data_IF_305780248632
#
_entry.id   IF_305780248632
#
_cell.length_a   1.000
_cell.length_b   1.000
_cell.length_c   1.000
_cell.angle_alpha   90.00
_cell.angle_beta   90.00
_cell.angle_gamma   90.00
#
_symmetry.space_group_name_H-M   'P 1'
#
loop_
_entity.id
_entity.type
_entity.pdbx_description
1 polymer ?
#
# COMPACT_ATOMS: atom_id res chain seq x y z
N UNK A 1 -28.98 -4.65 24.53
CA UNK A 1 -27.86 -4.66 24.58
C UNK A 1 -27.15 -5.02 22.84
N UNK A 2 -26.32 -3.97 22.37
CA UNK A 2 -25.70 -3.89 20.68
C UNK A 2 -25.46 -5.25 20.65
N UNK A 3 -25.76 -5.68 19.09
CA UNK A 3 -25.15 -6.85 18.44
C UNK A 3 -23.79 -6.74 17.86
N UNK A 4 -23.00 -5.83 18.01
CA UNK A 4 -21.59 -5.41 17.52
C UNK A 4 -20.23 -6.44 17.90
N UNK A 5 -20.76 -7.26 18.95
CA UNK A 5 -19.72 -8.19 19.34
C UNK A 5 -19.36 -9.11 18.49
N UNK A 6 -20.10 -9.85 17.77
CA UNK A 6 -19.88 -11.08 17.20
C UNK A 6 -19.39 -10.68 15.64
N UNK A 7 -18.57 -9.41 15.33
CA UNK A 7 -17.32 -9.54 14.35
C UNK A 7 -16.18 -9.20 15.07
N UNK A 8 -16.31 -8.37 16.01
CA UNK A 8 -14.74 -8.33 16.53
C UNK A 8 -14.01 -9.74 16.70
N UNK A 9 -14.85 -10.98 17.06
CA UNK A 9 -14.28 -11.97 17.16
C UNK A 9 -13.81 -13.28 16.16
N UNK A 10 -14.52 -12.40 15.11
CA UNK A 10 -13.98 -13.88 13.96
C UNK A 10 -13.34 -13.25 13.21
N UNK A 11 -12.73 -12.05 13.06
CA UNK A 11 -11.70 -11.32 12.74
C UNK A 11 -10.20 -11.46 13.49
N UNK A 12 -10.21 -11.47 14.39
CA UNK A 12 -9.19 -12.20 15.62
C UNK A 12 -8.78 -13.63 15.19
N UNK A 13 -10.06 -14.95 14.88
CA UNK A 13 -9.12 -15.85 15.00
C UNK A 13 -8.66 -16.44 13.58
N UNK A 14 -9.09 -15.83 12.45
CA UNK A 14 -8.48 -15.56 11.23
C UNK A 14 -6.87 -14.82 10.73
N UNK A 15 -6.52 -14.02 12.04
CA UNK A 15 -5.17 -13.41 12.27
C UNK A 15 -4.61 -14.35 13.26
N UNK A 16 -4.90 -15.30 14.01
CA UNK A 16 -3.66 -15.55 14.78
C UNK A 16 -3.36 -17.02 14.16
N UNK A 17 -4.55 -17.46 13.57
CA UNK A 17 -4.17 -18.87 12.80
C UNK A 17 -3.08 -18.86 11.94
N UNK A 18 -2.92 -17.78 10.79
CA UNK A 18 -1.22 -17.67 10.02
C UNK A 18 -0.23 -17.78 10.51
N UNK A 19 0.12 -16.87 11.96
CA UNK A 19 1.07 -16.46 12.44
C UNK A 19 1.80 -17.68 13.50
N UNK A 20 1.29 -19.13 13.84
CA UNK A 20 1.55 -20.41 14.50
C UNK A 20 3.02 -21.02 14.28
N UNK A 21 2.89 -21.40 12.54
CA UNK A 21 3.63 -22.27 12.56
C UNK A 21 4.98 -21.66 12.03
N UNK A 22 5.12 -20.24 12.13
CA UNK A 22 6.31 -19.64 11.57
C UNK A 22 7.82 -19.58 12.49
N UNK A 23 7.52 -20.08 13.82
CA UNK A 23 8.37 -19.88 15.06
C UNK A 23 8.81 -21.00 15.75
N UNK A 24 8.42 -22.30 15.16
CA UNK A 24 9.34 -23.43 15.70
C UNK A 24 9.97 -24.22 14.73
N UNK A 25 10.67 -23.79 13.65
CA UNK A 25 11.65 -23.98 13.00
C UNK A 25 13.12 -23.37 12.62
N UNK A 26 13.51 -22.85 13.83
CA UNK A 26 14.94 -22.16 13.63
C UNK A 26 15.94 -22.87 14.78
N UNK A 27 15.37 -23.61 15.43
CA UNK A 27 17.08 -24.47 16.50
C UNK A 27 17.05 -26.04 16.04
N UNK A 28 17.86 -26.28 15.32
CA UNK A 28 18.51 -27.37 15.17
C UNK A 28 19.33 -27.19 13.65
N UNK A 29 20.40 -27.18 14.04
CA UNK A 29 22.15 -27.07 12.93
C UNK A 29 22.96 -26.04 12.91
N UNK A 30 23.77 -25.93 14.42
CA UNK A 30 24.77 -25.07 14.12
C UNK A 30 25.87 -25.81 14.21
N UNK A 31 26.70 -26.45 13.50
CA UNK A 31 28.20 -27.20 13.98
C UNK A 31 28.90 -26.63 15.03
N UNK A 32 29.56 -27.22 15.97
CA UNK A 32 30.51 -26.93 17.29
C UNK A 32 31.36 -26.45 16.88
N UNK A 33 31.69 -25.17 16.96
CA UNK A 33 33.48 -24.37 16.89
C UNK A 33 33.90 -24.53 18.76
N UNK A 34 34.77 -25.31 18.61
CA UNK A 34 35.79 -25.78 19.79
C UNK A 34 36.10 -24.03 19.91
N UNK A 35 36.42 -23.22 20.53
CA UNK A 35 37.10 -22.38 21.39
C UNK A 35 37.84 -22.88 22.48
N UNK A 36 38.88 -22.91 22.44
CA UNK A 36 40.16 -23.59 23.61
C UNK A 36 39.90 -22.21 24.59
N UNK A 37 39.47 -22.20 25.71
CA UNK A 37 39.80 -20.84 26.68
C UNK A 37 41.19 -20.62 27.44
N UNK A 38 41.55 -19.53 27.63
CA UNK A 38 42.64 -19.30 28.11
C UNK A 38 42.80 -19.05 29.64
N UNK A 39 43.88 -19.47 30.19
CA UNK A 39 44.19 -19.89 31.37
C UNK A 39 43.99 -18.59 32.15
N UNK A 40 43.57 -18.80 33.21
CA UNK A 40 43.25 -18.05 34.66
C UNK A 40 44.34 -18.48 35.43
N UNK A 41 45.69 -17.63 35.73
CA UNK A 41 46.37 -17.86 37.10
C UNK A 41 45.96 -17.09 38.21
N UNK A 42 46.53 -18.03 39.52
CA UNK A 42 46.51 -17.84 40.85
C UNK A 42 45.37 -16.96 41.38
N UNK A 43 44.96 -17.68 42.72
CA UNK A 43 44.37 -16.93 44.08
C UNK A 43 43.44 -18.20 44.51
N UNK A 44 43.70 -18.21 46.01
CA UNK A 44 43.34 -18.91 46.96
C UNK A 44 42.25 -18.63 47.43
N UNK A 45 40.80 -19.72 47.69
CA UNK A 45 41.00 -20.35 49.22
C UNK A 45 39.74 -20.98 49.15
N UNK A 46 40.23 -22.28 49.71
CA UNK A 46 39.26 -23.06 50.50
C UNK A 46 37.95 -22.34 51.43
N UNK A 47 36.79 -23.43 50.67
CA UNK A 47 35.53 -22.95 51.62
C UNK A 47 34.56 -23.85 51.23
N UNK A 48 34.42 -25.17 52.18
CA UNK A 48 33.66 -26.73 52.38
C UNK A 48 31.97 -26.21 52.49
N UNK A 49 31.66 -26.25 51.33
CA UNK A 49 29.53 -26.85 51.37
C UNK A 49 29.67 -28.25 50.89
N UNK A 50 28.26 -29.04 51.76
CA UNK A 50 28.17 -30.03 52.39
C UNK A 50 26.77 -29.90 50.68
N UNK A 51 26.73 -31.79 50.02
CA UNK A 51 25.68 -31.86 48.89
C UNK A 51 24.09 -32.49 50.02
N UNK A 52 23.54 -32.19 48.78
CA UNK A 52 22.28 -32.13 49.64
C UNK A 52 21.53 -33.75 48.40
N UNK A 53 20.47 -34.21 48.99
CA UNK A 53 20.51 -35.68 48.27
C UNK A 53 19.75 -35.26 46.79
N UNK A 54 19.51 -36.41 45.92
CA UNK A 54 18.70 -36.67 44.34
C UNK A 54 17.93 -36.86 45.16
N UNK A 55 16.63 -36.57 44.60
CA UNK A 55 15.46 -37.06 43.62
C UNK A 55 15.23 -37.28 42.57
N UNK A 56 14.56 -38.95 42.80
CA UNK A 56 14.57 -39.74 41.86
C UNK A 56 13.02 -39.36 40.59
N UNK A 57 13.28 -39.45 39.60
CA UNK A 57 11.72 -38.88 38.58
C UNK A 57 11.91 -39.94 37.98
N UNK A 58 10.40 -40.70 38.07
CA UNK A 58 10.38 -42.02 37.90
C UNK A 58 9.74 -41.28 36.06
N UNK A 59 9.93 -41.90 34.76
CA UNK A 59 9.66 -42.03 33.25
C UNK A 59 8.13 -42.27 33.35
N UNK A 60 7.38 -41.19 32.93
CA UNK A 60 6.08 -41.59 32.51
C UNK A 60 5.95 -42.10 30.97
N UNK A 61 4.81 -43.21 31.14
CA UNK A 61 4.30 -44.04 30.01
C UNK A 61 4.04 -42.93 28.69
N UNK A 62 4.44 -43.20 27.18
CA UNK A 62 3.93 -42.45 25.83
C UNK A 62 3.16 -43.64 25.71
N UNK A 63 1.54 -42.77 25.32
CA UNK A 63 0.18 -43.30 25.11
C UNK A 63 0.41 -42.40 23.52
N UNK A 64 0.49 -43.34 22.64
CA UNK A 64 0.30 -43.23 20.98
C UNK A 64 -0.49 -41.98 20.60
N UNK A 65 -0.74 -41.87 19.86
CA UNK A 65 -1.60 -40.76 18.95
C UNK A 65 -1.99 -42.08 17.62
N UNK A 66 -3.37 -41.69 17.27
CA UNK A 66 -4.10 -42.37 16.47
C UNK A 66 -3.34 -41.19 15.09
N UNK A 67 -3.79 -42.64 13.94
CA UNK A 67 -3.03 -41.60 12.69
C UNK A 67 -3.84 -41.23 11.99
N UNK A 68 -4.12 -40.20 11.43
CA UNK A 68 -4.81 -39.19 10.52
C UNK A 68 -5.19 -39.67 9.51
N UNK A 69 -6.75 -39.83 8.62
CA UNK A 69 -7.53 -40.28 8.02
C UNK A 69 -7.37 -39.38 6.36
N UNK A 70 -6.94 -39.90 5.43
CA UNK A 70 -6.51 -38.60 4.17
C UNK A 70 -7.85 -37.76 3.83
N UNK A 71 -8.45 -36.78 3.59
CA UNK A 71 -9.08 -35.96 3.31
C UNK A 71 -9.02 -36.21 1.63
N UNK A 72 -9.98 -36.33 1.38
CA UNK A 72 -10.33 -36.08 -0.23
C UNK A 72 -10.31 -34.89 -0.82
N UNK A 73 -9.61 -34.37 -1.65
CA UNK A 73 -9.48 -33.25 -2.06
C UNK A 73 -10.33 -33.15 -3.44
N UNK A 74 -11.25 -32.04 -3.57
CA UNK A 74 -11.92 -32.18 -4.99
C UNK A 74 -10.86 -31.13 -6.09
N UNK A 75 -10.54 -31.95 -6.94
CA UNK A 75 -9.54 -31.46 -7.84
C UNK A 75 -10.68 -30.40 -9.06
N UNK A 76 -10.61 -29.28 -9.00
CA UNK A 76 -11.38 -28.19 -10.21
C UNK A 76 -9.96 -28.45 -11.45
N UNK A 77 -10.88 -28.62 -12.23
CA UNK A 77 -10.20 -28.85 -14.14
C UNK A 77 -10.78 -27.28 -14.30
N UNK A 78 -10.01 -26.35 -15.11
CA UNK A 78 -10.43 -25.02 -15.38
C UNK A 78 -10.35 -25.82 -17.13
N UNK A 79 -11.57 -25.55 -17.27
CA UNK A 79 -11.94 -25.59 -19.15
C UNK A 79 -11.66 -24.40 -19.76
N UNK A 80 -10.94 -24.70 -20.59
CA UNK A 80 -10.54 -23.39 -21.25
C UNK A 80 -12.23 -22.88 -22.58
N UNK A 81 -12.40 -21.46 -22.05
CA UNK A 81 -13.18 -21.17 -23.02
C UNK A 81 -12.74 -19.78 -23.58
N UNK A 82 -12.20 -20.13 -24.63
CA UNK A 82 -11.62 -19.30 -25.89
C UNK A 82 -12.63 -18.35 -26.43
N UNK A 83 -13.00 -16.94 -26.64
CA UNK A 83 -14.04 -16.59 -27.04
C UNK A 83 -13.12 -14.79 -27.55
N UNK A 84 -12.67 -15.07 -28.93
CA UNK A 84 -12.40 -14.05 -29.46
C UNK A 84 -12.95 -12.48 -29.63
N UNK A 85 -12.50 -11.89 -30.00
CA UNK A 85 -13.33 -10.09 -30.48
C UNK A 85 -14.13 -9.70 -30.37
N UNK A 86 -13.99 -8.58 -29.16
CA UNK A 86 -15.02 -7.24 -29.53
C UNK A 86 -14.12 -6.14 -28.55
N UNK A 87 -13.75 -5.37 -29.57
CA UNK A 87 -13.47 -4.15 -29.02
C UNK A 87 -14.85 -3.36 -28.99
N UNK A 88 -15.30 -3.09 -27.53
CA UNK A 88 -16.31 -1.61 -27.15
C UNK A 88 -15.41 -1.24 -25.98
N UNK A 89 -14.83 0.50 -26.50
CA UNK A 89 -15.12 1.46 -26.20
C UNK A 89 -16.82 1.80 -25.33
N UNK A 90 -16.70 1.07 -24.01
CA UNK A 90 -17.71 1.87 -23.49
C UNK A 90 -17.78 2.26 -22.55
N UNK A 91 -17.54 3.64 -22.80
CA UNK A 91 -17.61 4.75 -21.27
C UNK A 91 -18.94 4.20 -20.93
N UNK A 92 -19.13 3.84 -20.18
CA UNK A 92 -20.58 2.89 -19.60
C UNK A 92 -20.71 4.65 -18.10
N UNK A 93 -21.91 4.75 -18.92
CA UNK A 93 -22.47 6.20 -18.22
C UNK A 93 -22.90 6.15 -16.69
N UNK A 94 -21.82 6.14 -15.60
CA UNK A 94 -21.62 6.05 -14.44
C UNK A 94 -21.59 7.57 -14.06
N UNK A 95 -22.42 8.33 -14.01
CA UNK A 95 -22.74 9.07 -13.10
C UNK A 95 -23.31 10.47 -13.61
N UNK A 96 -25.05 10.40 -12.89
CA UNK A 96 -25.59 11.85 -13.04
C UNK A 96 -24.67 12.59 -12.10
N UNK A 97 -23.46 13.13 -12.47
CA UNK A 97 -22.72 14.37 -11.77
C UNK A 97 -23.30 15.52 -11.39
N UNK A 98 -23.64 15.52 -10.31
CA UNK A 98 -24.22 17.32 -10.69
C UNK A 98 -23.04 18.06 -11.56
N UNK A 99 -23.99 19.38 -12.16
CA UNK A 99 -22.96 19.90 -12.92
C UNK A 99 -21.70 20.47 -12.28
N UNK A 100 -20.43 20.34 -12.20
CA UNK A 100 -19.55 20.67 -11.30
C UNK A 100 -19.76 21.82 -11.76
N UNK A 101 -20.58 23.13 -10.59
CA UNK A 101 -20.42 24.45 -11.18
C UNK A 101 -18.79 25.20 -11.38
N UNK A 102 -18.97 26.10 -12.36
CA UNK A 102 -17.59 26.60 -12.91
C UNK A 102 -16.42 27.11 -11.64
N UNK A 103 -17.63 27.95 -10.79
CA UNK A 103 -17.14 28.63 -9.58
C UNK A 103 -16.52 27.47 -8.73
N UNK A 104 -16.80 26.37 -8.80
CA UNK A 104 -15.86 25.31 -7.81
C UNK A 104 -14.52 25.40 -8.38
N UNK A 105 -14.11 25.41 -9.71
CA UNK A 105 -12.53 25.47 -10.09
C UNK A 105 -12.07 26.75 -9.56
N UNK A 106 -11.98 27.15 -8.21
CA UNK A 106 -11.00 28.40 -7.58
C UNK A 106 -9.85 27.89 -8.18
N UNK A 107 -8.76 28.65 -8.96
CA UNK A 107 -7.73 28.40 -9.69
C UNK A 107 -6.95 27.42 -9.57
N UNK A 108 -6.57 26.11 -9.82
CA UNK A 108 -5.37 25.81 -10.08
C UNK A 108 -4.14 26.67 -9.97
N UNK A 109 -3.30 26.47 -8.71
CA UNK A 109 -2.29 27.06 -8.53
C UNK A 109 -1.18 26.96 -9.63
N UNK A 110 -0.54 27.49 -10.43
CA UNK A 110 0.52 27.03 -11.75
C UNK A 110 1.63 26.67 -10.77
N UNK A 111 2.13 26.16 -10.09
CA UNK A 111 3.18 24.99 -9.02
C UNK A 111 3.57 23.64 -9.91
N UNK A 112 4.21 23.92 -11.19
CA UNK A 112 4.91 22.61 -11.58
C UNK A 112 5.41 22.77 -12.66
N UNK A 113 5.89 21.66 -13.04
CA UNK A 113 6.30 20.91 -14.16
C UNK A 113 5.52 20.63 -15.76
N UNK A 114 4.08 20.57 -15.36
CA UNK A 114 2.82 20.84 -16.16
C UNK A 114 2.63 22.12 -16.48
N UNK A 115 1.79 22.12 -17.77
CA UNK A 115 1.63 23.72 -18.46
C UNK A 115 0.15 23.73 -17.70
N UNK A 116 -0.46 24.80 -17.30
CA UNK A 116 -1.88 25.02 -16.77
C UNK A 116 -2.68 24.51 -17.46
N UNK A 117 -2.96 24.20 -18.75
CA UNK A 117 -4.16 23.32 -19.79
C UNK A 117 -3.79 21.35 -18.94
N UNK A 118 -2.30 21.15 -18.71
CA UNK A 118 -2.11 20.02 -18.44
C UNK A 118 -2.59 19.37 -16.74
N UNK A 119 -2.34 20.80 -16.35
CA UNK A 119 -2.94 20.71 -14.53
C UNK A 119 -4.27 20.26 -15.07
N UNK A 120 -5.68 21.54 -15.05
CA UNK A 120 -6.94 21.81 -15.67
C UNK A 120 -6.98 20.17 -16.03
N UNK A 121 -6.49 19.75 -17.04
CA UNK A 121 -7.18 18.31 -17.34
C UNK A 121 -6.42 16.94 -16.55
N UNK A 122 -5.45 16.96 -15.78
CA UNK A 122 -5.23 16.11 -14.75
C UNK A 122 -6.23 16.06 -13.88
N UNK A 123 -6.63 17.34 -13.15
CA UNK A 123 -7.75 17.03 -12.09
C UNK A 123 -9.20 17.09 -12.47
N UNK A 124 -9.60 17.84 -13.86
CA UNK A 124 -11.25 17.26 -14.49
C UNK A 124 -10.88 16.03 -14.91
N UNK A 125 -10.08 15.31 -14.74
CA UNK A 125 -9.78 13.28 -15.42
C UNK A 125 -10.14 13.19 -14.24
N UNK A 126 -9.20 13.50 -12.88
CA UNK A 126 -9.47 12.82 -11.72
C UNK A 126 -10.65 12.79 -11.19
N UNK A 127 -11.44 13.85 -11.12
CA UNK A 127 -13.21 14.20 -10.90
C UNK A 127 -13.59 13.10 -11.12
N UNK A 128 -14.11 12.27 -12.25
CA UNK A 128 -14.46 11.21 -12.99
C UNK A 128 -14.24 9.65 -12.06
N UNK A 129 -12.69 9.74 -11.37
CA UNK A 129 -13.21 8.67 -10.56
C UNK A 129 -13.40 8.79 -9.27
N UNK A 130 -13.94 9.85 -8.64
CA UNK A 130 -14.63 10.11 -7.47
C UNK A 130 -15.88 9.01 -7.04
N UNK A 131 -16.18 7.94 -6.49
CA UNK A 131 -16.81 7.49 -5.84
C UNK A 131 -17.00 7.39 -4.07
N UNK A 132 -17.77 8.41 -3.92
CA UNK A 132 -17.39 8.66 -2.40
C UNK A 132 -18.50 7.82 -1.83
N UNK A 133 -19.17 6.72 -2.04
CA UNK A 133 -19.91 5.54 -1.35
C UNK A 133 -19.38 4.42 -1.34
N UNK A 134 -19.67 3.52 -0.64
CA UNK A 134 -18.95 2.17 -0.46
C UNK A 134 -19.96 1.40 -1.80
N UNK A 135 -21.28 1.63 -1.87
CA UNK A 135 -21.80 0.92 -3.14
C UNK A 135 -21.04 1.74 -4.28
N UNK A 136 -21.12 3.10 -4.43
CA UNK A 136 -20.40 3.37 -6.23
C UNK A 136 -19.15 3.01 -5.93
N UNK A 137 -18.18 3.30 -4.80
CA UNK A 137 -16.69 2.56 -5.18
C UNK A 137 -16.12 1.15 -5.70
N UNK A 138 -16.91 0.02 -5.24
CA UNK A 138 -17.57 -0.93 -5.70
C UNK A 138 -17.17 -0.91 -7.89
N UNK A 139 -18.50 -0.76 -7.88
CA UNK A 139 -18.22 -1.03 -9.44
C UNK A 139 -17.37 -0.30 -10.38
N UNK A 140 -16.89 0.82 -9.94
CA UNK A 140 -15.77 1.48 -10.46
C UNK A 140 -14.69 0.98 -10.16
N UNK A 141 -14.09 0.47 -8.84
CA UNK A 141 -12.92 -0.34 -8.87
C UNK A 141 -13.17 -1.84 -10.11
N UNK A 142 -13.97 -2.08 -9.96
CA UNK A 142 -14.19 -2.96 -11.48
C UNK A 142 -13.68 -2.91 -12.55
N UNK A 143 -14.86 -1.22 -12.85
CA UNK A 143 -13.96 -0.86 -14.03
C UNK A 143 -12.67 -0.62 -14.41
N UNK A 144 -12.06 0.10 -13.38
CA UNK A 144 -10.62 0.45 -13.19
C UNK A 144 -10.01 -1.18 -13.67
N UNK A 145 -9.75 -1.95 -12.79
CA UNK A 145 -8.65 -3.06 -12.64
C UNK A 145 -9.60 -5.03 -13.15
N UNK A 146 -10.62 -4.73 -13.73
CA UNK A 146 -11.42 -5.79 -14.10
C UNK A 146 -12.26 -6.68 -12.63
N UNK A 147 -13.21 -7.18 -13.06
CA UNK A 147 -13.93 -8.02 -12.12
C UNK A 147 -13.23 -9.24 -11.61
N UNK A 148 -13.09 -9.30 -10.33
CA UNK A 148 -12.44 -10.54 -9.49
C UNK A 148 -11.28 -9.52 -9.07
N UNK A 149 -10.67 -8.63 -9.84
CA UNK A 149 -9.54 -8.03 -8.93
C UNK A 149 -9.74 -6.98 -8.32
N UNK A 150 -10.67 -5.56 -8.98
CA UNK A 150 -11.11 -4.33 -8.51
C UNK A 150 -12.01 -4.60 -7.51
N UNK A 151 -11.62 -3.60 -6.34
CA UNK A 151 -11.66 -3.98 -5.02
C UNK A 151 -11.34 -2.68 -4.65
N UNK A 152 -12.19 -1.68 -4.15
CA UNK A 152 -11.81 -0.38 -3.57
C UNK A 152 -10.53 -0.16 -2.86
N UNK A 153 -10.29 -1.52 -1.87
CA UNK A 153 -9.69 -1.54 -0.75
C UNK A 153 -8.31 -2.10 -1.57
N UNK A 154 -7.85 -2.19 -2.67
CA UNK A 154 -6.82 -2.63 -3.51
C UNK A 154 -6.59 -2.46 -4.62
N UNK A 155 -7.20 -0.99 -5.15
CA UNK A 155 -7.42 -0.53 -6.65
C UNK A 155 -6.04 1.11 -6.64
N UNK A 156 -5.12 0.94 -5.49
CA UNK A 156 -4.75 2.28 -5.72
C UNK A 156 -3.53 2.60 -6.92
N UNK A 157 -3.29 1.75 -7.21
CA UNK A 157 -2.00 1.79 -8.36
C UNK A 157 -2.78 1.85 -9.82
N UNK A 158 -3.54 0.74 -10.14
CA UNK A 158 -4.46 1.06 -10.93
C UNK A 158 -5.17 2.32 -11.53
N UNK A 159 -5.79 2.85 -10.19
CA UNK A 159 -6.68 4.53 -9.97
C UNK A 159 -5.57 5.14 -10.43
N UNK A 160 -4.47 5.39 -9.98
CA UNK A 160 -3.69 6.63 -10.06
C UNK A 160 -3.04 6.36 -11.24
N UNK A 161 -2.36 5.50 -11.72
CA UNK A 161 -2.23 5.37 -13.51
C UNK A 161 -3.23 5.69 -14.00
N UNK A 162 -4.22 5.04 -14.14
CA UNK A 162 -5.63 5.44 -14.61
C UNK A 162 -5.59 7.14 -15.03
N UNK A 163 -5.75 7.48 -13.85
CA UNK A 163 -5.54 9.19 -13.69
C UNK A 163 -4.54 9.85 -14.45
N UNK A 164 -2.99 9.28 -14.45
CA UNK A 164 -2.49 9.94 -15.05
C UNK A 164 -2.46 9.58 -16.61
N UNK A 165 -2.41 8.53 -17.19
CA UNK A 165 -2.90 7.99 -18.37
C UNK A 165 -3.99 8.52 -19.39
N UNK A 166 -5.56 9.05 -18.41
CA UNK A 166 -6.66 9.67 -19.25
C UNK A 166 -5.88 11.11 -19.69
N UNK A 167 -4.99 11.84 -18.83
CA UNK A 167 -4.88 13.04 -18.56
C UNK A 167 -3.44 12.95 -19.45
N UNK A 168 -3.06 12.03 -20.10
CA UNK A 168 -2.09 11.92 -20.95
C UNK A 168 -0.66 12.33 -20.51
N UNK A 169 -0.28 12.43 -19.09
CA UNK A 169 0.61 12.75 -18.80
C UNK A 169 1.45 11.29 -18.89
N UNK A 170 0.99 9.98 -19.34
CA UNK A 170 2.04 8.70 -19.39
C UNK A 170 1.47 8.02 -20.87
N UNK A 171 2.04 7.09 -20.84
CA UNK A 171 2.08 6.37 -22.40
C UNK A 171 0.19 6.06 -22.50
N UNK A 172 -0.14 6.11 -23.38
CA UNK A 172 -1.53 5.21 -23.45
C UNK A 172 -1.88 3.93 -23.72
N UNK A 173 -1.16 3.29 -24.07
CA UNK A 173 -0.28 1.96 -23.79
C UNK A 173 -0.24 1.01 -22.23
N UNK A 174 -0.23 2.10 -21.17
CA UNK A 174 0.30 1.68 -19.80
C UNK A 174 -1.28 0.98 -19.60
N UNK A 175 -1.39 -0.25 -18.72
CA UNK A 175 -2.45 -1.12 -18.47
C UNK A 175 -2.62 -0.79 -17.20
N UNK A 176 -3.92 0.12 -16.23
CA UNK A 176 -3.94 -0.31 -14.67
C UNK A 176 -3.73 -1.40 -14.59
N UNK A 177 -4.10 -2.64 -14.94
CA UNK A 177 -4.12 -3.69 -14.22
C UNK A 177 -1.93 -3.92 -13.40
N UNK A 178 -1.27 -3.43 -14.72
CA UNK A 178 -0.01 -3.91 -14.40
C UNK A 178 0.70 -3.04 -13.29
N UNK A 179 -0.18 -1.95 -12.53
CA UNK A 179 -0.13 -1.23 -11.62
C UNK A 179 -0.60 -2.12 -9.66
N UNK A 180 -1.63 -3.01 -10.47
CA UNK A 180 -2.08 -3.89 -8.83
C UNK A 180 -1.25 -4.76 -8.33
N UNK A 181 -0.92 -4.40 -6.98
CA UNK A 181 0.23 -4.89 -5.93
C UNK A 181 1.26 -4.94 -6.76
N UNK A 182 2.01 -3.96 -7.46
CA UNK A 182 2.94 -3.52 -7.46
C UNK A 182 3.97 -3.13 -7.02
N UNK A 183 5.47 -3.41 -6.53
CA UNK A 183 6.08 -3.59 -5.78
C UNK A 183 7.61 -2.95 -6.60
N UNK A 184 8.04 -1.97 -6.15
CA UNK A 184 9.43 -1.29 -6.74
C UNK A 184 10.29 -2.25 -6.28
N UNK A 185 10.65 -3.19 -5.31
CA UNK A 185 11.32 -3.61 -4.98
C UNK A 185 12.04 -5.07 -5.75
N UNK A 186 11.09 -5.67 -6.35
CA UNK A 186 10.67 -6.89 -7.64
C UNK A 186 10.84 -6.08 -8.19
N UNK A 187 12.19 -7.37 -8.89
CA UNK A 187 12.22 -6.28 -10.37
C UNK A 187 11.91 -6.33 -11.27
N UNK A 188 11.12 -7.25 -11.64
CA UNK A 188 9.59 -7.27 -12.81
C UNK A 188 9.20 -5.93 -12.83
N UNK A 189 8.29 -6.16 -11.40
CA UNK A 189 7.63 -4.37 -11.24
C UNK A 189 8.19 -3.09 -11.69
N UNK A 190 9.48 -3.25 -10.93
CA UNK A 190 10.65 -2.10 -11.03
C UNK A 190 10.74 -1.88 -12.83
N UNK A 191 10.90 -2.75 -13.46
CA UNK A 191 10.92 -2.26 -14.92
C UNK A 191 9.81 -1.92 -16.09
N UNK A 192 8.59 -2.27 -15.01
CA UNK A 192 7.07 -1.66 -15.11
C UNK A 192 7.21 -0.08 -14.82
N UNK A 193 8.09 0.14 -13.84
CA UNK A 193 8.10 1.24 -13.45
C UNK A 193 8.76 2.20 -14.06
N UNK A 194 9.69 1.72 -14.74
CA UNK A 194 11.18 2.33 -15.94
C UNK A 194 10.40 2.64 -16.71
N UNK A 195 9.76 1.93 -17.88
CA UNK A 195 9.03 1.77 -19.01
C UNK A 195 8.03 2.96 -18.85
N UNK A 196 7.41 3.17 -18.01
CA UNK A 196 5.85 3.93 -17.15
C UNK A 196 6.55 5.71 -16.95
N UNK A 197 7.86 5.79 -16.57
CA UNK A 197 8.03 6.44 -16.10
C UNK A 197 9.67 6.70 -16.15
N UNK A 198 9.80 7.32 -17.69
CA UNK A 198 11.34 7.29 -18.03
C UNK A 198 11.84 7.95 -17.81
N UNK A 199 13.54 8.06 -17.70
CA UNK A 199 13.84 9.39 -16.89
C UNK A 199 14.14 10.36 -17.70
N UNK A 200 13.88 10.25 -19.06
CA UNK A 200 14.09 11.55 -20.32
C UNK A 200 12.64 12.48 -20.15
N UNK A 201 12.04 11.62 -18.82
CA UNK A 201 10.46 12.79 -19.00
C UNK A 201 10.20 12.62 -17.51
N UNK A 202 10.49 11.78 -16.65
CA UNK A 202 10.64 11.98 -15.39
C UNK A 202 11.48 12.51 -14.09
N UNK A 203 11.71 13.23 -13.28
CA UNK A 203 12.57 12.96 -12.11
C UNK A 203 12.15 11.98 -11.51
N UNK A 204 13.13 11.28 -10.88
CA UNK A 204 12.70 9.99 -9.50
C UNK A 204 13.56 10.39 -8.33
N UNK A 205 12.46 10.28 -7.21
CA UNK A 205 13.02 11.01 -6.43
C UNK A 205 12.77 9.67 -5.07
N UNK A 206 13.71 9.02 -4.67
CA UNK A 206 13.28 8.49 -3.19
C UNK A 206 13.61 8.83 -1.97
N UNK A 207 13.00 8.63 -0.96
CA UNK A 207 13.25 9.09 0.61
C UNK A 207 12.78 7.57 1.29
N UNK A 208 13.64 7.44 2.78
CA UNK A 208 13.06 6.39 3.86
C UNK A 208 12.73 7.30 4.99
N UNK A 209 12.76 8.82 5.01
CA UNK A 209 12.09 9.17 5.76
C UNK A 209 10.22 9.23 5.72
N UNK A 210 10.15 8.89 6.92
CA UNK A 210 8.36 8.56 7.26
C UNK A 210 7.86 9.93 6.61
N UNK A 211 6.17 9.44 6.05
CA UNK A 211 5.47 11.14 5.69
C UNK A 211 5.32 11.77 6.65
N UNK A 212 5.04 11.72 8.11
CA UNK A 212 4.93 12.43 9.18
C UNK A 212 5.74 13.29 9.91
N UNK A 213 7.28 13.18 9.01
CA UNK A 213 8.42 13.97 9.55
C UNK A 213 8.80 14.72 8.33
N UNK A 214 8.57 14.88 6.92
CA UNK A 214 8.60 15.44 5.60
C UNK A 214 8.48 16.64 6.00
N UNK A 215 8.89 17.79 5.54
CA UNK A 215 8.22 19.05 5.55
C UNK A 215 8.43 19.48 4.14
N UNK A 216 7.09 19.24 3.78
CA UNK A 216 6.22 19.80 2.68
C UNK A 216 6.01 21.25 2.17
N UNK A 217 7.15 22.03 2.70
CA UNK A 217 6.99 23.19 2.60
C UNK A 217 8.28 23.70 1.77
N UNK A 218 9.66 22.63 2.31
CA UNK A 218 10.80 22.17 1.63
C UNK A 218 10.83 21.66 0.41
N UNK A 219 10.01 20.50 0.17
CA UNK A 219 9.16 19.51 -0.65
C UNK A 219 8.25 20.02 -1.01
N UNK A 220 8.15 20.31 -1.52
CA UNK A 220 6.24 20.35 -1.47
C UNK A 220 6.25 19.45 -3.00
N UNK A 221 4.95 18.94 -2.71
CA UNK A 221 4.36 18.18 -3.74
C UNK A 221 3.79 18.74 -5.14
N UNK A 222 3.90 18.51 -6.58
CA UNK A 222 3.34 19.08 -7.48
C UNK A 222 2.62 18.60 -8.44
N UNK A 223 1.36 18.93 -9.35
CA UNK A 223 0.62 17.98 -10.07
C UNK A 223 1.22 16.96 -10.84
N UNK A 224 1.15 15.86 -10.99
CA UNK A 224 1.28 15.07 -11.86
C UNK A 224 2.48 14.54 -11.07
N UNK A 225 2.47 14.70 -10.10
CA UNK A 225 3.78 13.24 -9.14
C UNK A 225 2.98 12.31 -8.63
N UNK A 226 3.51 11.27 -9.26
CA UNK A 226 3.21 9.80 -8.91
C UNK A 226 3.97 9.57 -7.54
N UNK A 227 3.25 8.91 -6.25
CA UNK A 227 3.99 8.71 -5.45
C UNK A 227 3.69 7.20 -5.09
N UNK A 228 5.04 6.38 -5.12
CA UNK A 228 4.42 4.74 -4.37
C UNK A 228 5.11 5.11 -2.46
N UNK A 229 3.69 4.81 -1.79
CA UNK A 229 4.23 4.90 -0.60
C UNK A 229 4.40 3.73 0.10
N UNK A 230 5.84 3.80 0.96
CA UNK A 230 6.33 2.56 1.51
C UNK A 230 5.65 2.33 2.94
N UNK A 231 4.17 1.35 2.90
CA UNK A 231 4.29 0.78 4.48
C UNK A 231 5.71 1.26 5.74
N UNK A 232 6.35 0.49 5.37
CA UNK A 232 7.26 0.04 6.67
C UNK A 232 6.91 -0.23 7.97
N UNK A 233 8.16 -0.28 8.55
CA UNK A 233 7.86 -1.42 10.17
C UNK A 233 6.74 -0.55 10.85
N UNK A 234 5.28 -1.00 10.67
CA UNK A 234 4.38 -0.77 12.02
C UNK A 234 3.39 -0.39 10.68
N UNK A 235 3.54 -0.53 9.28
CA UNK A 235 2.57 0.00 7.91
C UNK A 235 2.25 -1.52 8.19
N UNK A 236 0.88 -1.52 7.60
CA UNK A 236 0.08 -3.06 6.77
C UNK A 236 -0.66 -2.74 5.54
N UNK A 237 -0.04 -1.73 5.14
CA UNK A 237 -0.20 -1.81 3.28
C UNK A 237 0.71 -0.18 2.59
N UNK A 238 1.24 -1.07 1.38
CA UNK A 238 1.91 0.11 0.40
C UNK A 238 0.60 0.89 -0.19
N UNK A 239 1.00 2.43 -0.48
CA UNK A 239 -0.66 3.10 -1.67
C UNK A 239 0.35 3.94 -2.36
N UNK A 240 -0.70 3.71 -3.36
CA UNK A 240 -0.14 4.84 -4.57
C UNK A 240 -1.05 5.69 -4.87
N UNK A 241 -0.73 6.78 -5.07
CA UNK A 241 -1.43 7.93 -5.69
C UNK A 241 -1.13 8.93 -6.70
N UNK A 242 -1.80 9.68 -6.90
CA UNK A 242 -1.15 10.65 -8.28
C UNK A 242 -1.67 12.24 -7.27
N UNK A 243 -0.47 13.49 -7.24
CA UNK A 243 -1.37 14.49 -7.09
C UNK A 243 -2.14 15.34 -8.33
N UNK A 244 -2.95 15.42 -7.62
CA UNK A 244 -4.17 15.63 -8.72
C UNK A 244 -4.16 17.63 -8.94
N UNK A 245 -4.40 18.43 -8.04
CA UNK A 245 -3.94 19.36 -7.49
C UNK A 245 -3.25 20.19 -6.98
N UNK A 246 -2.66 21.22 -6.57
CA UNK A 246 -2.21 21.79 -5.88
C UNK A 246 -2.84 23.24 -5.27
N UNK A 247 -3.49 23.90 -4.50
CA UNK A 247 -4.11 25.52 -4.04
C UNK A 247 -3.01 26.41 -3.96
N UNK A 248 -3.58 27.36 -3.38
CA UNK A 248 -3.47 28.55 -3.18
C UNK A 248 -2.01 28.95 -2.18
N UNK A 249 -2.60 28.01 -1.50
CA UNK A 249 -1.75 27.40 0.02
C UNK A 249 -0.33 26.80 -0.11
N UNK A 250 -0.76 25.70 -1.33
CA UNK A 250 -0.14 25.19 -0.94
C UNK A 250 -0.01 23.73 -0.59
N UNK A 251 -1.28 23.49 -0.73
CA UNK A 251 -1.89 22.05 0.21
C UNK A 251 -2.17 21.15 -1.45
N UNK A 252 -1.75 19.61 -0.89
CA UNK A 252 -1.79 19.46 -2.34
C UNK A 252 -3.10 18.09 -1.95
N UNK A 253 -3.30 17.94 -3.27
CA UNK A 253 -4.70 16.92 -3.36
C UNK A 253 -4.76 16.25 -4.25
N UNK A 254 -5.18 14.79 -4.03
CA UNK A 254 -5.75 13.60 -4.60
C UNK A 254 -7.11 12.78 -4.74
N UNK A 255 -7.32 12.53 -5.87
CA UNK A 255 -8.34 11.72 -6.09
C UNK A 255 -7.53 9.87 -5.34
N UNK A 256 -7.74 9.56 -4.29
CA UNK A 256 -7.56 8.22 -4.21
C UNK A 256 -8.08 6.81 -3.16
N UNK A 257 -7.93 5.90 -3.04
CA UNK A 257 -8.88 4.95 -2.43
C UNK A 257 -8.63 5.00 -1.22
N UNK A 258 -9.34 5.03 0.02
CA UNK A 258 -8.83 4.54 1.60
C UNK A 258 -10.07 4.03 2.22
N UNK A 259 -10.02 3.77 3.47
CA UNK A 259 -10.81 3.35 4.42
C UNK A 259 -11.41 4.47 5.08
N UNK A 260 -12.89 3.61 5.29
CA UNK A 260 -13.46 4.29 6.32
C UNK A 260 -14.15 3.81 7.33
N UNK A 261 -14.98 3.89 8.32
CA UNK A 261 -15.91 3.03 8.98
C UNK A 261 -17.12 2.50 8.29
N UNK A 262 -17.16 2.69 7.33
CA UNK A 262 -18.29 1.73 6.05
C UNK A 262 -17.88 1.09 5.40
N UNK A 263 -16.42 0.84 5.31
CA UNK A 263 -15.83 0.50 3.85
C UNK A 263 -14.72 1.49 3.17
N UNK A 264 -14.13 1.12 1.95
CA UNK A 264 -13.23 1.56 1.19
C UNK A 264 -14.14 2.72 0.20
N UNK A 265 -13.84 3.63 -0.04
CA UNK A 265 -14.43 4.59 -0.65
C UNK A 265 -13.15 5.14 -1.56
N UNK A 266 -13.54 6.08 -2.78
CA UNK A 266 -12.33 6.36 -3.67
C UNK A 266 -13.14 8.51 -3.49
N UNK A 267 -12.17 9.01 -3.28
CA UNK A 267 -12.47 10.56 -3.19
C UNK A 267 -11.52 11.06 -3.49
N UNK A 268 -11.87 12.71 -3.51
CA UNK A 268 -10.78 14.09 -3.38
C UNK A 268 -10.58 13.83 -1.90
N UNK A 269 -9.17 14.09 -1.65
CA UNK A 269 -8.91 14.14 -0.02
C UNK A 269 -7.75 15.43 0.00
N UNK A 270 -7.27 16.27 0.43
CA UNK A 270 -6.20 16.43 1.19
C UNK A 270 -5.10 15.50 1.22
N UNK A 271 -3.73 15.99 0.90
CA UNK A 271 -2.55 15.16 1.40
C UNK A 271 -1.81 15.56 2.30
N UNK A 272 -1.39 16.67 2.28
CA UNK A 272 -1.21 17.52 3.52
C UNK A 272 -1.79 19.16 3.59
N UNK A 273 -0.98 19.59 4.54
CA UNK A 273 -1.02 20.98 4.86
C UNK A 273 0.39 21.83 4.81
N UNK A 274 1.04 22.39 4.13
CA UNK A 274 2.38 22.79 4.54
C UNK A 274 2.23 23.60 5.78
N UNK A 275 1.00 24.73 6.51
CA UNK A 275 0.98 25.83 7.18
C UNK A 275 0.70 24.84 8.64
N UNK A 276 0.06 23.64 8.13
CA UNK A 276 -0.33 22.39 9.22
C UNK A 276 -0.26 20.86 9.40
N UNK A 277 0.90 20.73 10.33
CA UNK A 277 1.46 19.45 10.12
C UNK A 277 0.29 18.15 10.48
N UNK A 278 -0.88 18.90 11.40
CA UNK A 278 -2.12 17.93 11.72
C UNK A 278 -2.90 17.48 10.63
N UNK A 279 -2.74 18.06 9.70
CA UNK A 279 -3.66 18.29 8.81
C UNK A 279 -3.67 17.37 7.45
N UNK A 280 -4.67 16.45 6.64
CA UNK A 280 -4.41 15.72 5.73
C UNK A 280 -4.46 14.47 5.99
N UNK A 281 -4.73 13.34 5.18
CA UNK A 281 -4.64 12.06 4.83
C UNK A 281 -2.99 11.15 5.37
N UNK A 282 -2.01 12.27 4.85
CA UNK A 282 -0.56 12.12 5.35
C UNK A 282 -0.35 11.23 6.35
N UNK A 283 -0.87 12.14 7.54
CA UNK A 283 -0.92 12.42 9.08
C UNK A 283 -2.05 11.53 9.51
N UNK A 284 -3.33 11.08 9.09
CA UNK A 284 -4.16 10.43 9.14
C UNK A 284 -3.47 9.15 9.44
N UNK A 285 -2.87 8.47 8.13
CA UNK A 285 -2.14 7.01 7.88
C UNK A 285 -1.10 6.76 8.62
N UNK A 286 -0.78 8.07 9.55
CA UNK A 286 0.89 7.72 10.28
C UNK A 286 0.08 7.68 11.45
N UNK A 287 -0.87 8.19 12.06
CA UNK A 287 -1.33 7.85 13.27
C UNK A 287 -1.39 6.40 13.78
N UNK A 288 -1.32 6.55 14.86
CA UNK A 288 -1.40 4.86 15.19
C UNK A 288 -3.05 4.53 15.65
N UNK A 289 -3.55 5.29 16.31
CA UNK A 289 -4.76 5.51 16.82
C UNK A 289 -5.83 5.27 15.12
N UNK A 290 -5.62 5.24 14.10
CA UNK A 290 -6.13 5.12 12.71
C UNK A 290 -5.65 4.03 12.60
N UNK A 291 -4.02 3.55 12.79
CA UNK A 291 -3.65 2.25 11.48
C UNK A 291 -4.83 1.13 11.13
N UNK A 292 -5.81 1.09 12.32
CA UNK A 292 -7.45 -0.14 12.00
C UNK A 292 -7.82 0.18 10.53
N UNK A 293 -7.98 1.35 10.17
CA UNK A 293 -8.42 1.63 9.22
C UNK A 293 -7.29 1.53 8.02
N UNK A 294 -5.83 1.32 8.19
CA UNK A 294 -5.00 1.25 7.15
C UNK A 294 -3.65 2.18 8.00
N UNK A 295 -2.27 1.93 7.82
CA UNK A 295 -1.65 2.14 8.31
C UNK A 295 -0.62 2.56 7.40
N UNK A 296 0.01 3.31 6.72
CA UNK A 296 0.64 3.65 5.70
C UNK A 296 2.16 4.55 5.37
N UNK A 297 3.07 4.74 5.27
CA UNK A 297 4.03 5.35 4.94
C UNK A 297 5.05 5.86 6.03
N UNK A 298 5.42 4.75 6.63
CA UNK A 298 6.33 4.77 7.69
C UNK A 298 7.91 4.30 7.12
N UNK A 299 7.86 3.66 6.03
CA UNK A 299 9.13 3.28 5.15
C UNK A 299 9.51 4.18 4.29
N UNK A 300 8.87 6.10 4.21
CA UNK A 300 9.20 6.89 3.14
C UNK A 300 8.16 6.75 1.89
N UNK A 301 8.68 6.96 0.95
CA UNK A 301 8.44 6.81 -0.96
C UNK A 301 9.21 6.96 -1.58
N UNK A 302 8.88 6.76 -2.59
CA UNK A 302 9.41 7.00 -4.10
C UNK A 302 8.34 7.51 -4.28
N UNK A 303 8.66 8.46 -5.37
CA UNK A 303 8.29 9.58 -6.30
C UNK A 303 8.55 9.96 -7.92
N UNK A 304 7.76 10.14 -8.85
CA UNK A 304 8.03 10.40 -10.02
C UNK A 304 7.43 11.41 -10.67
N UNK A 305 8.57 12.78 -11.32
CA UNK A 305 7.59 13.69 -10.90
C UNK A 305 7.80 14.29 -12.53
N UNK A 306 6.87 14.53 -13.34
CA UNK A 306 6.95 15.00 -15.15
C UNK A 306 8.25 16.23 -15.12
N UNK A 307 9.03 15.82 -16.05
CA UNK A 307 9.41 16.92 -16.12
C UNK A 307 9.36 17.97 -17.59
N UNK A 308 9.47 19.07 -17.62
CA UNK A 308 9.12 19.94 -18.43
C UNK A 308 10.41 19.57 -19.49
N UNK A 309 9.16 18.63 -20.60
CA UNK A 309 10.11 18.40 -21.90
C UNK A 309 10.43 19.38 -22.75
N UNK A 310 11.59 19.86 -22.17
CA UNK A 310 12.54 20.71 -23.31
C UNK A 310 12.14 20.67 -24.73
N UNK A 311 12.13 19.36 -25.17
CA UNK A 311 12.65 19.07 -26.85
C UNK A 311 11.16 18.24 -27.01
N UNK A 312 10.80 18.26 -26.43
CA UNK A 312 9.37 17.28 -27.00
C UNK A 312 8.21 18.06 -28.38
N UNK A 313 8.47 17.92 -29.52
CA UNK A 313 7.96 18.27 -30.87
C UNK A 313 6.31 19.04 -30.73
#
# INVERSE_FOLDING_TARGET
MPREWKYLGLGMLIGAGIALPLFAGMFLLAPSLSLTPPTPRSGATRSLVTPAPASRVTPQAVTAFPSPTPTVTPTFTPTPTAIAGARRSAVSAFATSTPLNPADLTEPLIIGPLTKEQQERLYRVSLRYRAPTVEESIPLAKEINGVGYGHPSNICGPLAISILRDAGLVGADVRPYDFWLLNPGVPEDRRILERTFPPERFLHFETKEPLYRIDWRSFPLKPGDFLYIKSGTGGNFDHMLVVTRVDEEGRAYSVTNYATTEGFIIDEVMLYDPDDPTAGIFRTWTEHPYAMLGATGFGGFELWRPQVCRYCP
#
